data_IF_547777788316
#
_entry.id   IF_547777788316
#
_cell.length_a   1.000
_cell.length_b   1.000
_cell.length_c   1.000
_cell.angle_alpha   90.00
_cell.angle_beta   90.00
_cell.angle_gamma   90.00
#
_symmetry.space_group_name_H-M   'P 1'
#
loop_
_entity.id
_entity.type
_entity.pdbx_description
1 polymer ?
#
# COMPACT_ATOMS: atom_id res chain seq x y z
N UNK A 1 -1.27 3.79 -18.13
CA UNK A 1 -1.77 3.80 -17.37
C UNK A 1 -1.52 4.94 -15.94
N UNK A 2 -2.40 5.90 -15.77
CA UNK A 2 -2.39 7.00 -14.51
C UNK A 2 -2.85 6.36 -13.44
N UNK A 3 -2.02 6.59 -12.20
CA UNK A 3 -2.19 6.13 -11.24
C UNK A 3 -3.74 6.12 -10.18
N UNK A 4 -4.20 6.95 -10.65
CA UNK A 4 -5.62 6.97 -10.08
C UNK A 4 -6.18 5.92 -11.33
N UNK A 5 -6.14 5.61 -12.32
CA UNK A 5 -6.36 4.45 -13.16
C UNK A 5 -6.28 3.57 -12.80
N UNK A 6 -5.23 2.70 -12.70
CA UNK A 6 -4.92 1.38 -12.07
C UNK A 6 -5.04 1.41 -10.84
N UNK A 7 -5.45 2.10 -9.46
CA UNK A 7 -5.96 2.00 -8.26
C UNK A 7 -7.54 1.50 -8.86
N UNK A 8 -8.41 2.61 -9.33
CA UNK A 8 -9.42 2.07 -9.59
C UNK A 8 -9.93 0.55 -10.23
N UNK A 9 -9.11 0.36 -11.12
CA UNK A 9 -9.09 -1.18 -11.85
C UNK A 9 -8.60 -2.11 -10.67
N UNK A 10 -7.83 -1.73 -9.84
CA UNK A 10 -7.53 -2.70 -9.03
C UNK A 10 -8.51 -2.94 -7.79
N UNK A 11 -9.08 -1.93 -7.52
CA UNK A 11 -10.46 -2.02 -6.51
C UNK A 11 -11.86 -2.57 -7.10
N UNK A 12 -11.82 -2.53 -8.34
CA UNK A 12 -12.64 -3.00 -8.75
C UNK A 12 -12.75 -4.48 -9.36
N UNK A 13 -11.87 -4.58 -9.82
CA UNK A 13 -11.72 -5.94 -10.11
C UNK A 13 -10.87 -7.19 -8.66
N UNK A 14 -10.34 -6.09 -7.70
CA UNK A 14 -10.52 -7.06 -6.36
C UNK A 14 -11.57 -7.14 -5.40
N UNK A 15 -12.56 -5.64 -5.50
CA UNK A 15 -13.31 -5.71 -4.83
C UNK A 15 -12.74 -4.80 -3.34
N UNK A 16 -12.12 -4.09 -3.64
CA UNK A 16 -11.73 -2.91 -2.62
C UNK A 16 -11.88 -1.57 -2.38
N UNK A 17 -12.33 -1.33 -1.16
CA UNK A 17 -12.56 0.11 -1.51
C UNK A 17 -11.22 1.29 -1.41
N UNK A 18 -11.17 2.54 -2.21
CA UNK A 18 -10.38 3.26 -2.18
C UNK A 18 -10.38 4.49 -1.15
N UNK A 19 -9.43 4.76 -1.05
CA UNK A 19 -9.23 6.27 -0.47
C UNK A 19 -8.53 7.07 -1.31
N UNK A 20 -9.16 8.29 -1.33
CA UNK A 20 -7.87 9.09 -2.23
C UNK A 20 -7.52 10.33 -1.31
N UNK A 21 -5.99 10.75 -1.78
CA UNK A 21 -5.41 11.39 -1.06
C UNK A 21 -5.19 12.83 -1.82
N UNK A 22 -4.96 13.92 -2.06
CA UNK A 22 -4.21 15.02 -2.43
C UNK A 22 -3.73 14.85 -4.23
N UNK A 23 -3.00 13.82 -3.62
CA UNK A 23 -1.78 13.65 -4.76
C UNK A 23 -1.98 11.63 -5.13
N UNK A 24 -2.37 10.93 -4.20
CA UNK A 24 -2.11 9.47 -4.71
C UNK A 24 -3.42 9.01 -3.81
N UNK A 25 -3.93 7.27 -5.02
CA UNK A 25 -5.34 7.09 -4.74
C UNK A 25 -4.94 5.86 -3.97
N UNK A 26 -5.15 5.38 -2.68
CA UNK A 26 -4.78 4.12 -2.22
C UNK A 26 -6.19 3.31 -2.11
N UNK A 27 -5.60 1.40 -2.28
CA UNK A 27 -6.74 0.50 -1.75
C UNK A 27 -6.44 0.22 -0.79
N UNK A 28 -7.96 0.07 0.16
CA UNK A 28 -7.95 -0.32 1.72
C UNK A 28 -7.65 -1.83 2.00
N UNK A 29 -6.46 -2.32 2.75
CA UNK A 29 -6.14 -3.65 3.01
C UNK A 29 -6.59 -3.78 3.73
N UNK A 30 -6.91 -3.48 5.09
CA UNK A 30 -7.12 -3.66 6.11
C UNK A 30 -7.52 -2.44 7.03
N UNK A 31 -8.92 -2.51 7.94
CA UNK A 31 -9.68 -1.08 8.43
C UNK A 31 -9.74 -1.39 9.86
N UNK A 32 -8.88 -1.41 10.64
CA UNK A 32 -8.45 -1.33 11.75
C UNK A 32 -8.60 -0.11 12.77
N UNK A 33 -7.62 -0.21 14.20
CA UNK A 33 -7.25 0.89 14.24
C UNK A 33 -5.73 2.23 13.82
N UNK A 34 -5.31 0.88 13.14
CA UNK A 34 -4.21 1.36 12.14
C UNK A 34 -5.12 0.73 11.13
N UNK A 35 -5.10 2.12 10.41
CA UNK A 35 -5.22 1.19 8.24
C UNK A 35 -4.59 1.20 7.59
N UNK A 36 -4.48 0.23 7.29
CA UNK A 36 -3.92 -0.62 5.65
C UNK A 36 -3.91 -0.30 4.43
N UNK A 37 -3.44 0.63 3.87
CA UNK A 37 -3.14 0.83 2.27
C UNK A 37 -2.10 0.56 1.43
N UNK A 38 -2.73 0.17 0.31
CA UNK A 38 -1.58 0.24 -0.75
C UNK A 38 -2.18 0.86 -1.62
N UNK A 39 -0.44 2.00 -2.19
CA UNK A 39 -0.39 3.10 -3.17
C UNK A 39 -0.26 1.86 -4.53
N UNK A 40 -0.76 1.26 -5.23
CA UNK A 40 -0.33 1.02 -6.80
C UNK A 40 0.41 1.88 -6.93
N UNK A 41 1.39 1.88 -8.14
CA UNK A 41 1.75 2.52 -9.31
C UNK A 41 2.53 1.51 -10.46
N UNK A 42 2.35 1.79 -11.37
CA UNK A 42 2.84 1.63 -12.88
C UNK A 42 4.26 2.22 -13.59
N UNK A 43 5.26 1.10 -13.63
CA UNK A 43 6.37 1.27 -14.39
C UNK A 43 6.80 1.11 -15.88
N UNK A 44 6.94 1.52 -16.87
CA UNK A 44 7.62 1.02 -17.86
C UNK A 44 8.99 -0.08 -17.22
N UNK A 45 8.83 -1.39 -18.44
CA UNK A 45 10.12 -2.15 -18.51
C UNK A 45 10.93 -1.54 -19.43
N UNK A 46 12.06 -1.34 -19.27
CA UNK A 46 13.38 -0.71 -19.83
C UNK A 46 13.62 -1.77 -20.57
N UNK A 47 13.72 -1.55 -22.26
CA UNK A 47 14.09 -2.14 -23.26
C UNK A 47 13.20 -3.53 -23.67
N UNK A 48 11.73 -3.39 -23.26
CA UNK A 48 10.86 -3.78 -23.61
C UNK A 48 9.87 -2.81 -24.11
N UNK A 49 8.84 -3.50 -25.04
CA UNK A 49 7.44 -2.36 -25.53
C UNK A 49 6.95 -1.33 -24.94
N UNK A 50 6.31 -0.35 -25.20
CA UNK A 50 5.80 1.05 -24.60
C UNK A 50 4.64 0.42 -23.83
N UNK A 51 3.95 -0.88 -24.03
CA UNK A 51 2.76 -1.54 -23.39
C UNK A 51 3.11 -2.46 -22.33
N UNK A 52 4.34 -2.95 -21.96
CA UNK A 52 5.13 -3.95 -20.84
C UNK A 52 5.24 -2.63 -19.69
N UNK A 53 4.58 -3.20 -18.60
CA UNK A 53 4.87 -2.67 -17.46
C UNK A 53 5.03 -3.44 -16.09
N UNK A 54 5.88 -2.92 -15.33
CA UNK A 54 5.39 -3.38 -13.93
C UNK A 54 5.05 -2.73 -13.08
N UNK A 55 4.16 -3.57 -12.55
CA UNK A 55 2.89 -3.30 -11.46
C UNK A 55 3.51 -3.47 -9.60
N UNK A 56 3.78 -2.24 -9.34
CA UNK A 56 4.12 -2.65 -7.94
C UNK A 56 3.94 -1.45 -6.96
N UNK A 57 3.65 -1.14 -5.69
CA UNK A 57 3.00 -0.05 -5.41
C UNK A 57 3.82 0.44 -3.61
N UNK A 58 3.43 1.00 -2.98
CA UNK A 58 3.84 1.46 -1.54
C UNK A 58 2.56 1.06 -0.44
N UNK A 59 3.27 0.58 0.77
CA UNK A 59 2.33 0.16 1.77
C UNK A 59 2.22 0.87 2.36
N UNK A 60 1.21 1.57 2.93
CA UNK A 60 1.16 2.79 3.93
C UNK A 60 0.33 2.46 5.11
N UNK A 61 0.83 2.93 6.32
CA UNK A 61 0.12 2.49 7.76
C UNK A 61 0.13 3.54 8.40
N UNK A 62 -0.71 4.06 8.93
CA UNK A 62 -1.37 5.33 9.63
C UNK A 62 -2.31 5.02 10.58
N UNK A 63 -2.26 5.40 11.31
CA UNK A 63 -3.65 5.38 12.91
C UNK A 63 -4.91 6.13 11.76
N UNK A 64 -6.14 5.46 12.26
CA UNK A 64 -7.50 5.96 11.95
C UNK A 64 -7.53 7.59 12.02
N UNK A 65 -7.55 7.41 13.68
CA UNK A 65 -7.58 9.19 13.78
C UNK A 65 -6.95 10.67 13.31
N UNK A 66 -5.49 10.03 12.77
CA UNK A 66 -4.77 11.01 12.21
C UNK A 66 -5.41 10.78 10.86
N UNK A 67 -5.96 10.48 10.23
CA UNK A 67 -7.07 10.71 8.37
C UNK A 67 -7.22 11.84 8.62
N UNK A 68 -6.72 12.94 7.96
CA UNK A 68 -7.35 14.39 8.02
C UNK A 68 -8.38 13.95 6.65
N UNK A 69 -9.67 15.17 6.50
CA UNK A 69 -10.37 15.17 5.61
C UNK A 69 -9.46 16.49 4.69
N UNK A 70 -9.26 16.36 3.69
CA UNK A 70 -9.26 17.97 2.89
C UNK A 70 -10.78 18.50 3.20
N UNK A 71 -10.55 20.05 3.15
CA UNK A 71 -11.71 21.34 3.54
C UNK A 71 -12.71 20.63 2.50
N UNK A 72 -13.78 20.59 2.89
CA UNK A 72 -15.27 20.74 1.49
C UNK A 72 -15.10 22.09 0.90
N UNK A 73 -15.37 21.17 -0.81
CA UNK A 73 -15.91 20.38 -0.85
C UNK A 73 -14.96 18.87 -1.16
N UNK A 74 -13.55 18.79 -0.89
CA UNK A 74 -13.02 17.92 -1.21
C UNK A 74 -13.31 16.43 -0.70
N UNK A 75 -13.39 15.24 -1.48
CA UNK A 75 -13.56 14.08 -0.95
C UNK A 75 -12.16 13.43 -0.28
N UNK A 76 -11.49 14.03 -0.47
CA UNK A 76 -10.04 13.56 -0.24
C UNK A 76 -9.59 13.88 1.03
N UNK A 77 -8.73 12.88 1.16
CA UNK A 77 -7.95 13.12 2.41
C UNK A 77 -6.33 13.72 2.64
N UNK A 78 -5.81 14.58 3.47
CA UNK A 78 -4.24 14.85 3.47
C UNK A 78 -3.41 13.70 3.54
N UNK A 79 -2.24 14.13 3.28
CA UNK A 79 -1.70 12.68 3.31
C UNK A 79 -0.48 13.53 4.37
N UNK A 80 -0.56 12.63 4.98
CA UNK A 80 0.79 13.62 6.52
C UNK A 80 1.60 12.58 6.77
N UNK A 81 2.62 12.61 6.48
CA UNK A 81 3.80 11.86 6.27
C UNK A 81 4.61 11.57 7.49
N UNK A 82 4.38 12.40 8.36
CA UNK A 82 4.87 12.50 10.15
C UNK A 82 4.07 11.52 10.36
N UNK A 83 3.00 11.46 10.37
CA UNK A 83 2.17 9.82 11.26
C UNK A 83 1.94 8.98 10.09
N UNK A 84 2.40 8.67 9.59
CA UNK A 84 2.54 7.08 8.51
C UNK A 84 3.91 6.08 8.89
N UNK A 85 4.13 5.31 8.98
CA UNK A 85 4.88 4.29 8.37
C UNK A 85 4.58 3.25 7.09
N UNK A 86 5.64 3.62 6.15
CA UNK A 86 5.34 2.99 4.96
C UNK A 86 6.54 1.75 4.44
N UNK A 87 6.55 0.58 3.46
CA UNK A 87 7.60 0.28 3.27
C UNK A 87 7.33 -0.39 1.40
N UNK A 88 8.06 0.10 0.51
CA UNK A 88 7.64 -0.57 -0.71
C UNK A 88 7.16 -2.15 -1.17
N UNK A 89 6.69 -2.28 -2.09
CA UNK A 89 6.27 -3.93 -1.96
C UNK A 89 7.58 -4.36 -3.14
N UNK A 90 8.27 -3.45 -3.67
CA UNK A 90 9.35 -4.26 -4.55
C UNK A 90 10.19 -5.26 -3.73
N UNK A 91 10.75 -4.65 -2.35
CA UNK A 91 10.69 -5.32 -1.45
C UNK A 91 10.69 -6.78 -1.55
N UNK A 92 9.30 -7.69 -1.84
CA UNK A 92 8.86 -8.37 -1.97
C UNK A 92 8.74 -9.22 -3.29
N UNK A 93 9.25 -10.17 -3.44
CA UNK A 93 9.10 -10.71 -5.05
C UNK A 93 7.53 -11.50 -5.41
N UNK A 94 7.15 -11.36 -4.78
CA UNK A 94 5.50 -12.20 -4.84
C UNK A 94 4.80 -11.29 -5.23
N UNK A 95 4.55 -9.93 -4.95
CA UNK A 95 4.16 -8.53 -5.70
C UNK A 95 4.72 -7.83 -6.87
N UNK A 96 5.23 -8.24 -7.53
CA UNK A 96 5.75 -7.68 -8.07
C UNK A 96 5.20 -7.94 -9.40
N UNK A 97 4.06 -7.24 -10.20
CA UNK A 97 3.35 -7.78 -11.28
C UNK A 97 3.76 -7.36 -12.53
N UNK A 98 4.23 -8.54 -13.51
CA UNK A 98 4.50 -7.99 -14.95
C UNK A 98 2.96 -7.95 -15.70
N UNK A 99 3.05 -6.85 -16.44
CA UNK A 99 1.25 -6.94 -17.08
C UNK A 99 1.83 -5.67 -18.10
N UNK A 100 0.65 -6.24 -19.13
CA UNK A 100 0.73 -4.65 -19.89
C UNK A 100 -0.09 -3.89 -19.68
N UNK A 101 -0.31 -3.16 -20.55
CA UNK A 101 -1.22 -1.86 -20.30
C UNK A 101 -3.05 -2.25 -20.99
N UNK A 102 -2.51 -3.17 -21.46
CA UNK A 102 -4.04 -4.24 -21.54
C UNK A 102 -4.73 -4.20 -20.50
N UNK A 103 -6.16 -4.44 -20.92
CA UNK A 103 -7.24 -5.02 -20.11
C UNK A 103 -6.89 -6.38 -19.70
N UNK A 104 -5.95 -7.12 -19.55
CA UNK A 104 -5.56 -8.40 -19.30
C UNK A 104 -5.37 -8.53 -17.37
N UNK A 105 -6.60 -9.11 -17.19
CA UNK A 105 -6.79 -9.32 -15.47
C UNK A 105 -5.12 -9.70 -14.67
N UNK A 106 -5.36 -9.31 -13.43
CA UNK A 106 -4.31 -8.90 -12.75
C UNK A 106 -3.79 -10.61 -12.43
N UNK A 107 -2.90 -11.11 -12.00
CA UNK A 107 -2.66 -12.60 -11.52
C UNK A 107 -3.72 -12.40 -9.93
N UNK A 108 -4.70 -13.34 -10.08
CA UNK A 108 -5.32 -13.43 -9.25
C UNK A 108 -5.42 -14.02 -7.37
N UNK A 109 -4.07 -14.22 -7.70
CA UNK A 109 -2.67 -14.47 -5.95
C UNK A 109 -2.30 -13.28 -5.88
N UNK A 110 -2.25 -11.99 -6.49
CA UNK A 110 -1.66 -10.91 -5.88
C UNK A 110 -2.33 -10.46 -4.78
N UNK A 111 -3.75 -10.49 -4.81
CA UNK A 111 -4.38 -9.66 -3.69
C UNK A 111 -4.10 -10.68 -2.68
N UNK A 112 -4.53 -12.20 -2.75
CA UNK A 112 -3.97 -12.73 -1.43
C UNK A 112 -3.07 -12.65 -0.80
N UNK A 113 -1.62 -12.41 -1.48
CA UNK A 113 -0.50 -11.93 -1.45
C UNK A 113 0.02 -10.78 -0.63
N UNK A 114 -1.17 -9.62 -0.89
CA UNK A 114 -1.21 -8.46 -0.66
C UNK A 114 -2.15 -8.62 0.90
N UNK A 115 -2.93 -9.75 0.86
CA UNK A 115 -3.58 -9.68 2.17
C UNK A 115 -2.64 -10.48 3.68
N UNK A 116 -2.04 -11.32 3.08
CA UNK A 116 -1.31 -12.47 3.79
C UNK A 116 -0.26 -11.52 4.30
N UNK A 117 0.64 -10.37 3.56
CA UNK A 117 1.56 -10.02 4.79
C UNK A 117 1.16 -8.64 5.47
N UNK A 118 -0.35 -7.73 5.09
CA UNK A 118 -1.17 -6.91 5.62
C UNK A 118 -1.98 -7.66 6.80
N UNK A 119 -2.35 -9.01 7.19
CA UNK A 119 -3.02 -9.79 8.10
C UNK A 119 -1.84 -10.45 9.25
N UNK A 120 -0.68 -10.06 8.77
CA UNK A 120 0.71 -10.53 9.57
C UNK A 120 0.96 -9.36 10.48
N UNK A 121 0.57 -8.31 10.20
CA UNK A 121 0.36 -7.14 10.51
C UNK A 121 -0.68 -6.44 12.17
N UNK A 122 -0.14 -5.95 13.39
CA UNK A 122 -1.78 -5.60 14.16
C UNK A 122 -1.99 -4.70 13.89
N UNK A 123 -3.70 -5.19 14.21
CA UNK A 123 -4.44 -4.11 13.75
C UNK A 123 -4.58 -2.83 14.77
N UNK A 124 -3.82 -2.62 15.82
CA UNK A 124 -4.16 -1.37 17.05
C UNK A 124 -2.74 -0.91 16.99
N UNK A 125 -2.87 0.26 17.68
CA UNK A 125 -1.65 1.05 17.51
C UNK A 125 -0.88 0.39 18.94
N UNK A 126 -1.17 -0.34 19.94
CA UNK A 126 -0.03 -0.86 20.86
C UNK A 126 0.40 -2.13 20.21
N UNK A 127 0.19 -3.04 19.42
CA UNK A 127 0.93 -3.99 18.81
C UNK A 127 1.84 -3.19 17.61
N UNK A 128 1.41 -1.75 16.98
CA UNK A 128 2.64 -1.93 16.05
C UNK A 128 3.93 -1.05 17.31
N UNK A 129 3.51 -0.51 18.71
CA UNK A 129 4.33 0.04 19.46
C UNK A 129 5.63 -1.50 19.80
N UNK A 130 4.93 -2.54 20.32
CA UNK A 130 5.22 -3.85 20.21
C UNK A 130 6.29 -4.41 19.37
N UNK A 131 6.11 -4.72 18.06
CA UNK A 131 6.33 -4.61 17.18
C UNK A 131 7.24 -4.29 16.40
N UNK A 132 7.05 -2.48 16.47
CA UNK A 132 8.56 -1.53 15.88
C UNK A 132 9.58 -0.88 17.18
N UNK A 133 8.97 -0.81 18.26
CA UNK A 133 9.28 0.38 19.31
C UNK A 133 8.77 1.47 19.35
N UNK A 134 8.77 2.29 20.22
CA UNK A 134 8.22 3.36 20.35
C UNK A 134 8.08 4.20 19.53
N UNK A 135 7.21 5.68 19.25
CA UNK A 135 7.14 6.93 18.66
C UNK A 135 6.94 6.10 16.71
N UNK A 136 6.20 4.74 16.56
CA UNK A 136 5.99 4.35 15.27
C UNK A 136 5.05 4.91 13.98
N UNK A 137 4.19 5.89 14.55
CA UNK A 137 3.27 7.02 13.95
C UNK A 137 3.79 8.30 14.44
N UNK A 138 4.41 8.31 15.07
CA UNK A 138 5.35 9.85 15.64
C UNK A 138 6.24 10.93 15.26
N UNK A 139 7.22 10.00 14.01
CA UNK A 139 8.37 10.30 13.69
C UNK A 139 8.60 9.63 12.30
N UNK A 140 8.69 10.60 11.46
CA UNK A 140 9.31 9.82 10.20
C UNK A 140 10.67 9.79 10.47
N UNK A 141 10.73 8.28 10.52
CA UNK A 141 12.16 7.02 10.69
C UNK A 141 12.29 6.56 10.01
N UNK A 142 12.82 6.32 9.01
CA UNK A 142 13.42 5.53 7.67
C UNK A 142 14.15 3.91 8.60
N UNK A 143 13.96 3.73 9.86
CA UNK A 143 14.37 2.93 10.40
C UNK A 143 13.28 1.92 10.71
N UNK A 144 11.56 2.04 10.89
CA UNK A 144 10.85 1.35 10.64
C UNK A 144 10.35 1.00 9.75
N UNK A 145 10.60 1.30 8.50
CA UNK A 145 10.70 0.85 6.83
C UNK A 145 11.64 -0.26 7.39
N UNK A 146 12.65 -0.24 7.37
CA UNK A 146 13.95 -1.39 7.61
C UNK A 146 13.22 -2.72 8.18
N UNK A 147 12.87 -2.02 9.54
CA UNK A 147 12.56 -2.97 10.38
C UNK A 147 11.73 -3.76 10.03
N UNK A 148 9.74 -2.86 9.47
CA UNK A 148 8.92 -3.55 9.03
C UNK A 148 9.22 -4.26 7.73
N UNK A 149 10.16 -4.15 6.81
CA UNK A 149 10.21 -5.15 5.86
C UNK A 149 10.98 -6.35 6.07
N UNK A 150 12.03 -6.34 7.14
CA UNK A 150 12.63 -7.60 7.73
C UNK A 150 11.26 -8.37 8.09
N UNK A 151 10.28 -7.82 8.98
CA UNK A 151 9.50 -8.74 9.85
C UNK A 151 8.41 -9.57 8.22
N UNK A 152 8.14 -8.13 7.17
CA UNK A 152 7.62 -9.02 6.21
C UNK A 152 8.41 -9.97 5.71
N UNK A 153 9.70 -9.77 5.53
CA UNK A 153 10.43 -10.89 4.58
C UNK A 153 10.05 -12.32 5.29
N UNK A 154 9.78 -12.48 6.65
CA UNK A 154 10.08 -13.67 7.29
C UNK A 154 8.26 -14.47 7.41
N UNK A 155 7.29 -13.28 6.79
CA UNK A 155 6.04 -14.05 6.47
C UNK A 155 5.79 -14.99 5.15
N UNK A 156 5.42 -15.85 5.07
CA UNK A 156 4.89 -17.20 4.02
C UNK A 156 4.14 -16.17 3.03
N UNK A 157 4.65 -16.37 2.01
CA UNK A 157 4.23 -15.50 0.25
C UNK A 157 3.51 -16.46 -0.53
N UNK A 158 3.13 -17.88 -0.22
CA UNK A 158 2.05 -18.61 -0.66
C UNK A 158 0.86 -18.32 -0.89
#
# INVERSE_FOLDING_TARGET
MAQAELTARLADEFGLEVIKFLHSDCLVLGDGEVIKLFQPTSKRIVGCGPQDRIVIGDFIFMLRRDLKRLRKPSQKYEFVFDKMVGCPSANFLGLIEHSQISNSPFDPRLLKRLQNLVSALPDNHKGWIELLGGQVFETNSTQHTVNLVKYLRAVPQT
#
